data_IF_261831110781
#
_entry.id   IF_261831110781
#
_cell.length_a   1.000
_cell.length_b   1.000
_cell.length_c   1.000
_cell.angle_alpha   90.00
_cell.angle_beta   90.00
_cell.angle_gamma   90.00
#
_symmetry.space_group_name_H-M   'P 1'
#
loop_
_entity.id
_entity.type
_entity.pdbx_description
1 polymer ?
#
# COMPACT_ATOMS: atom_id res chain seq x y z
N UNK A 1 -2.39 -12.46 16.71
CA UNK A 1 -2.72 -11.30 15.85
C UNK A 1 -1.30 -11.08 14.82
N UNK A 2 -1.38 -10.60 13.92
CA UNK A 2 -0.29 -9.65 12.95
C UNK A 2 -0.05 -8.20 13.25
N UNK A 3 1.41 -7.75 13.26
CA UNK A 3 1.62 -6.33 13.39
C UNK A 3 2.86 -6.26 12.24
N UNK A 4 2.51 -5.76 11.34
CA UNK A 4 3.80 -4.88 10.97
C UNK A 4 4.21 -3.75 10.90
N UNK A 5 5.48 -3.11 11.51
CA UNK A 5 5.57 -1.97 11.51
C UNK A 5 6.39 -1.58 10.22
N UNK A 6 5.98 -0.35 9.77
CA UNK A 6 6.71 0.26 8.60
C UNK A 6 7.11 1.83 9.20
N UNK A 7 8.58 1.70 8.90
CA UNK A 7 9.43 3.14 9.07
C UNK A 7 9.90 4.05 7.88
N UNK A 8 9.30 4.66 7.56
CA UNK A 8 9.93 5.65 6.10
C UNK A 8 10.89 5.96 6.57
N UNK A 9 12.32 5.77 6.24
CA UNK A 9 13.32 6.30 6.09
C UNK A 9 13.46 7.59 5.99
N UNK A 10 13.37 8.19 4.79
CA UNK A 10 12.97 9.58 4.21
C UNK A 10 12.54 10.50 4.61
N UNK A 11 11.14 10.10 5.68
CA UNK A 11 10.40 10.79 5.90
C UNK A 11 9.05 11.37 5.00
N UNK A 12 8.85 10.60 4.04
CA UNK A 12 8.40 10.18 2.80
C UNK A 12 7.45 9.63 2.48
N UNK A 13 5.91 9.50 2.39
CA UNK A 13 5.17 7.96 1.83
C UNK A 13 4.44 8.17 0.74
N UNK A 14 5.15 8.23 -0.66
CA UNK A 14 5.10 8.27 -1.66
C UNK A 14 3.80 7.47 -2.51
N UNK A 15 2.40 7.48 -3.17
CA UNK A 15 2.00 6.60 -3.65
C UNK A 15 0.60 7.81 -3.83
N UNK A 16 0.31 7.25 -5.49
CA UNK A 16 -0.77 7.81 -6.06
C UNK A 16 -1.82 6.74 -6.03
N UNK A 17 -3.48 7.24 -5.35
CA UNK A 17 -4.55 6.04 -5.12
C UNK A 17 -4.84 5.60 -6.81
N UNK A 18 -5.27 4.66 -6.28
CA UNK A 18 -5.26 4.08 -7.53
C UNK A 18 -6.80 4.92 -8.19
N UNK A 19 -6.94 4.22 -9.66
CA UNK A 19 -8.12 5.25 -10.50
C UNK A 19 -7.98 6.65 -10.00
N UNK A 20 -6.16 7.20 -9.81
CA UNK A 20 -6.18 8.65 -10.31
C UNK A 20 -5.23 8.80 -10.80
N UNK A 21 -4.84 10.03 -11.63
CA UNK A 21 -3.72 10.26 -12.01
C UNK A 21 -2.46 11.14 -11.13
N UNK A 22 -1.81 10.91 -11.18
CA UNK A 22 -0.42 11.24 -10.36
C UNK A 22 -0.37 13.14 -10.22
N UNK A 23 -1.04 14.14 -11.57
CA UNK A 23 -0.92 15.20 -11.12
C UNK A 23 -1.83 15.80 -10.90
N UNK A 24 -2.81 14.99 -10.58
CA UNK A 24 -4.40 15.70 -9.23
C UNK A 24 -3.65 16.07 -7.46
N UNK A 25 -2.90 16.03 -7.28
CA UNK A 25 -2.13 16.39 -6.23
C UNK A 25 -2.54 15.65 -4.67
N UNK A 26 -3.10 14.55 -5.15
CA UNK A 26 -3.84 13.25 -3.92
C UNK A 26 -2.80 12.19 -3.63
N UNK A 27 -2.29 12.02 -2.44
CA UNK A 27 -1.87 10.63 -2.17
C UNK A 27 -2.62 9.95 -1.66
N UNK A 28 -2.31 8.84 -2.05
CA UNK A 28 -3.00 7.46 -0.88
C UNK A 28 -2.40 7.37 0.64
N UNK A 29 -3.44 7.75 1.28
CA UNK A 29 -3.00 7.48 2.67
C UNK A 29 -4.56 7.00 3.57
N UNK A 30 -4.75 6.06 3.89
CA UNK A 30 -3.64 5.08 4.28
C UNK A 30 -2.78 4.41 3.14
N UNK A 31 -1.76 3.42 3.43
CA UNK A 31 -1.01 2.70 2.14
C UNK A 31 -2.83 1.58 1.85
N UNK A 32 -2.93 1.30 0.74
CA UNK A 32 -3.73 0.32 0.20
C UNK A 32 -3.55 -0.81 0.84
N UNK A 33 -4.72 -2.08 1.31
CA UNK A 33 -3.72 -3.18 1.50
C UNK A 33 -4.12 -3.96 -0.07
N UNK A 34 -4.12 -3.67 -0.99
CA UNK A 34 -3.55 -4.01 -1.88
C UNK A 34 -2.01 -3.81 -2.49
N UNK A 35 -2.24 -2.20 -2.80
CA UNK A 35 -0.31 -2.54 -2.42
C UNK A 35 0.73 -2.62 -1.38
N UNK A 36 0.03 -2.73 -0.50
CA UNK A 36 0.90 -3.96 0.38
C UNK A 36 0.86 -4.98 0.07
N UNK A 37 0.39 -5.95 0.06
CA UNK A 37 0.38 -7.66 -0.58
C UNK A 37 0.98 -7.70 -1.72
N UNK A 38 1.21 -6.54 -2.79
CA UNK A 38 1.83 -6.65 -3.89
C UNK A 38 3.09 -5.96 -3.61
N UNK A 39 3.51 -5.70 -2.30
CA UNK A 39 4.44 -4.84 -2.34
C UNK A 39 5.71 -6.48 -1.83
N UNK A 40 4.59 -7.08 -0.92
CA UNK A 40 4.79 -8.23 -0.72
C UNK A 40 5.43 -9.60 -1.61
N UNK A 41 4.43 -9.37 -2.66
CA UNK A 41 5.11 -10.42 -3.53
C UNK A 41 6.21 -10.30 -4.82
N UNK A 42 6.55 -8.31 -4.64
CA UNK A 42 7.45 -7.78 -5.55
C UNK A 42 8.75 -8.24 -4.90
N UNK A 43 8.62 -8.00 -3.62
CA UNK A 43 9.56 -8.36 -2.70
C UNK A 43 10.54 -9.83 -2.55
N UNK A 44 8.85 -11.02 -2.59
CA UNK A 44 9.50 -11.96 -3.40
C UNK A 44 10.04 -12.67 -4.23
N UNK A 45 9.68 -11.81 -5.56
CA UNK A 45 9.96 -12.50 -6.69
C UNK A 45 10.84 -12.19 -7.31
N UNK A 46 11.73 -10.87 -6.16
CA UNK A 46 13.07 -9.90 -6.39
C UNK A 46 13.90 -10.56 -5.85
N UNK A 47 14.06 -10.54 -4.36
CA UNK A 47 14.94 -11.50 -3.52
C UNK A 47 14.85 -12.85 -2.70
N UNK A 48 13.91 -13.52 -2.88
CA UNK A 48 13.50 -14.64 -2.53
C UNK A 48 12.83 -15.68 -3.65
N UNK A 49 13.37 -15.89 -4.93
CA UNK A 49 12.83 -16.73 -5.96
C UNK A 49 12.94 -18.20 -5.21
N UNK A 50 13.82 -18.47 -4.61
CA UNK A 50 13.29 -20.36 -4.05
C UNK A 50 12.06 -20.37 -3.38
N UNK A 51 11.62 -19.10 -2.52
CA UNK A 51 10.57 -19.59 -1.73
C UNK A 51 9.36 -20.19 -2.46
N UNK A 52 9.00 -21.41 -2.42
CA UNK A 52 7.22 -22.08 -3.40
C UNK A 52 6.54 -21.41 -2.98
N UNK A 53 6.04 -20.98 -4.58
CA UNK A 53 4.60 -20.61 -4.71
C UNK A 53 3.18 -20.66 -3.69
N UNK A 54 3.56 -22.20 -3.45
CA UNK A 54 2.17 -22.49 -2.31
C UNK A 54 2.49 -21.70 -1.18
N UNK A 55 3.43 -21.92 -0.62
CA UNK A 55 3.61 -20.92 0.62
C UNK A 55 3.50 -19.31 0.94
N UNK A 56 4.01 -18.88 -0.52
CA UNK A 56 3.47 -17.31 -0.74
C UNK A 56 2.23 -17.21 -0.83
N UNK A 57 1.86 -18.11 -1.36
CA UNK A 57 -0.07 -18.12 -1.56
C UNK A 57 -0.69 -18.22 -0.23
N UNK A 58 -0.33 -19.58 0.44
CA UNK A 58 -0.81 -19.30 2.47
C UNK A 58 -0.80 -18.22 2.73
N UNK A 59 0.75 -17.33 2.45
CA UNK A 59 1.09 -16.44 3.12
C UNK A 59 -0.31 -15.13 3.06
N UNK A 60 -0.27 -14.91 1.83
CA UNK A 60 -1.06 -13.76 1.19
C UNK A 60 -2.92 -13.89 1.19
N UNK A 61 -2.77 -15.63 1.50
CA UNK A 61 -4.52 -15.53 1.60
C UNK A 61 -4.55 -15.11 3.02
N UNK A 62 -4.10 -15.31 4.28
CA UNK A 62 -3.91 -15.16 5.66
C UNK A 62 -4.00 -13.32 5.77
N UNK A 63 -3.35 -12.69 5.02
CA UNK A 63 -3.37 -11.17 4.82
C UNK A 63 -4.10 -10.65 4.07
N UNK A 64 -5.42 -11.32 3.40
CA UNK A 64 -6.06 -10.32 2.37
C UNK A 64 -7.37 -9.97 3.09
N UNK A 65 -7.62 -10.46 4.36
CA UNK A 65 -8.15 -9.85 5.38
C UNK A 65 -8.07 -8.18 5.53
N UNK A 66 -9.16 -7.06 5.62
CA UNK A 66 -8.68 -5.24 5.92
C UNK A 66 -7.73 -5.69 7.03
N UNK A 67 -6.87 -4.44 7.04
CA UNK A 67 -6.06 -4.51 8.58
C UNK A 67 -6.88 -3.02 8.51
N UNK A 68 -6.57 -3.36 9.86
CA UNK A 68 -6.65 -1.65 10.54
C UNK A 68 -5.24 -0.77 10.82
N UNK A 69 -4.88 0.23 10.88
CA UNK A 69 -4.19 0.85 10.91
C UNK A 69 -3.36 1.69 12.37
N UNK A 70 -2.38 2.32 12.59
CA UNK A 70 -1.61 2.55 13.24
C UNK A 70 -0.91 4.22 12.05
N UNK A 71 -1.65 4.80 11.47
CA UNK A 71 -1.10 5.87 10.51
C UNK A 71 -0.39 6.85 11.91
N UNK A 72 0.62 7.57 11.38
CA UNK A 72 1.65 8.21 12.16
C UNK A 72 0.68 9.61 11.81
N UNK A 73 1.67 10.65 12.54
CA UNK A 73 1.22 11.95 12.29
C UNK A 73 1.61 12.29 10.89
N UNK A 74 1.01 12.86 9.87
CA UNK A 74 1.05 13.06 8.64
C UNK A 74 0.56 14.68 7.81
N UNK A 75 1.62 14.98 7.08
CA UNK A 75 0.85 16.46 6.31
C UNK A 75 1.38 15.96 5.17
N UNK A 76 -0.12 16.13 3.93
CA UNK A 76 0.20 16.48 2.26
C UNK A 76 1.01 16.95 2.70
N UNK A 77 2.38 16.81 1.30
CA UNK A 77 2.86 18.03 0.72
C UNK A 77 2.98 17.15 -0.67
N UNK A 78 3.43 18.37 -1.64
CA UNK A 78 3.91 18.21 -3.09
C UNK A 78 5.08 19.23 -3.36
N UNK A 79 6.10 18.38 -4.15
CA UNK A 79 6.85 18.99 -5.16
C UNK A 79 6.13 19.38 -6.36
N UNK A 80 6.86 20.63 -7.44
CA UNK A 80 6.67 21.29 -8.19
C UNK A 80 7.13 21.39 -8.94
N UNK A 81 7.16 20.01 -10.34
CA UNK A 81 9.02 20.53 -11.18
C UNK A 81 7.98 20.66 -12.63
N UNK A 82 8.61 21.44 -13.41
CA UNK A 82 8.60 22.18 -14.67
C UNK A 82 9.10 21.06 -16.28
N UNK A 83 8.27 20.41 -16.16
CA UNK A 83 9.40 19.35 -17.13
C UNK A 83 9.20 19.86 -18.84
N UNK A 84 10.08 19.31 -19.45
CA UNK A 84 9.79 19.66 -21.00
C UNK A 84 8.98 19.05 -21.41
N UNK A 85 8.21 19.26 -22.38
CA UNK A 85 7.08 19.14 -22.90
C UNK A 85 7.20 19.02 -24.56
N UNK A 86 8.45 18.04 -24.87
CA UNK A 86 8.49 17.97 -26.29
C UNK A 86 7.40 17.94 -27.01
N UNK A 87 6.45 17.29 -27.20
CA UNK A 87 5.00 17.11 -27.81
C UNK A 87 4.90 18.38 -28.44
N UNK A 88 4.77 19.45 -27.69
CA UNK A 88 4.57 20.83 -27.90
C UNK A 88 5.32 21.88 -28.40
N UNK A 89 6.97 21.90 -27.72
CA UNK A 89 7.87 22.09 -28.81
C UNK A 89 9.16 22.05 -27.01
N UNK A 90 10.56 22.41 -27.60
CA UNK A 90 11.64 22.34 -27.09
C UNK A 90 11.84 23.64 -25.83
N UNK A 91 10.82 24.44 -25.53
CA UNK A 91 10.48 25.24 -25.01
C UNK A 91 9.82 25.37 -23.89
N UNK A 92 8.43 24.39 -24.39
CA UNK A 92 7.44 24.26 -23.60
C UNK A 92 7.62 22.96 -22.63
N UNK A 93 6.92 24.04 -21.01
CA UNK A 93 7.13 23.40 -19.87
C UNK A 93 6.06 22.55 -19.54
N UNK A 94 5.78 21.58 -18.72
CA UNK A 94 4.71 20.94 -18.03
C UNK A 94 5.11 21.02 -16.37
N UNK A 95 4.03 21.76 -15.92
CA UNK A 95 3.84 21.69 -14.46
C UNK A 95 3.35 20.04 -14.14
N UNK A 96 4.19 18.87 -13.66
CA UNK A 96 4.19 17.73 -12.86
C UNK A 96 4.10 18.11 -11.19
N UNK A 97 3.40 17.37 -10.31
CA UNK A 97 2.99 17.49 -9.19
C UNK A 97 3.89 15.83 -9.01
N UNK A 98 4.91 15.70 -7.55
CA UNK A 98 5.09 14.84 -7.07
C UNK A 98 4.38 15.04 -5.63
N UNK A 99 3.20 14.39 -5.48
CA UNK A 99 2.96 14.32 -3.82
C UNK A 99 2.99 13.44 -2.91
N UNK A 100 3.23 13.39 -2.04
CA UNK A 100 3.56 12.86 -0.54
C UNK A 100 2.80 13.20 0.52
N UNK A 101 2.51 12.21 1.55
CA UNK A 101 2.72 13.02 2.87
C UNK A 101 4.31 12.65 3.57
N UNK A 102 4.54 13.62 4.17
CA UNK A 102 5.48 13.72 5.20
C UNK A 102 5.30 13.58 6.52
N UNK A 103 5.69 12.55 7.37
CA UNK A 103 5.96 12.00 8.23
C UNK A 103 7.24 11.92 9.23
N UNK A 104 6.74 11.96 10.40
CA UNK A 104 7.99 11.75 11.24
C UNK A 104 9.28 10.23 11.22
N UNK A 105 9.97 10.50 11.01
CA UNK A 105 11.42 9.19 10.49
C UNK A 105 11.09 7.89 12.07
N UNK A 106 10.75 7.83 13.01
CA UNK A 106 10.67 7.80 14.28
C UNK A 106 9.61 7.45 15.06
N UNK A 107 8.25 7.47 14.28
CA UNK A 107 6.77 7.24 14.40
C UNK A 107 6.34 6.19 13.28
N UNK A 108 6.47 5.13 13.23
CA UNK A 108 6.36 4.17 12.48
C UNK A 108 4.74 3.62 11.82
N UNK A 109 4.29 3.73 10.63
CA UNK A 109 3.16 3.22 10.37
C UNK A 109 3.34 1.68 11.07
N UNK A 110 1.88 1.57 11.37
CA UNK A 110 1.61 -0.12 11.70
C UNK A 110 0.43 -0.36 10.78
N UNK A 111 0.45 -1.47 9.97
CA UNK A 111 -0.30 -2.75 9.66
C UNK A 111 -0.77 -3.37 10.73
N UNK A 112 -2.02 -3.85 10.86
CA UNK A 112 -2.22 -4.51 12.02
C UNK A 112 -3.90 -5.25 11.52
N UNK A 113 -3.17 -6.52 11.80
CA UNK A 113 -4.04 -7.53 11.61
C UNK A 113 -4.43 -8.25 12.49
N UNK A 114 -6.09 -7.73 13.48
CA UNK A 114 -6.28 -7.97 14.36
C UNK A 114 -6.46 -10.14 14.76
N UNK A 115 -7.24 -10.34 14.10
CA UNK A 115 -7.76 -11.61 13.84
C UNK A 115 -6.61 -12.69 13.22
N UNK A 116 -5.58 -12.30 12.67
CA UNK A 116 -4.73 -13.31 12.04
C UNK A 116 -3.90 -13.82 12.91
N UNK A 117 -3.60 -15.09 12.84
CA UNK A 117 -2.38 -15.59 13.57
C UNK A 117 -1.69 -16.79 12.44
N UNK A 118 -0.35 -16.58 12.49
CA UNK A 118 0.33 -17.52 11.69
C UNK A 118 1.04 -18.67 12.40
N UNK A 119 0.90 -19.49 11.64
CA UNK A 119 2.05 -20.59 12.15
C UNK A 119 4.03 -20.05 12.01
N UNK A 120 4.60 -20.57 13.02
CA UNK A 120 5.79 -20.06 12.67
C UNK A 120 6.31 -20.18 11.42
N UNK A 121 6.19 -20.84 10.24
CA UNK A 121 6.98 -20.95 8.94
C UNK A 121 6.13 -19.89 8.30
N UNK A 122 5.03 -19.30 8.40
CA UNK A 122 4.49 -18.33 7.22
C UNK A 122 4.94 -16.86 8.35
N UNK A 123 5.04 -17.31 9.97
CA UNK A 123 5.57 -15.39 10.22
C UNK A 123 6.88 -15.43 10.32
N UNK A 124 7.78 -16.78 10.11
CA UNK A 124 9.29 -16.24 9.60
C UNK A 124 9.48 -15.87 8.56
N UNK A 125 8.73 -16.88 7.16
CA UNK A 125 8.68 -15.90 5.64
C UNK A 125 8.20 -14.97 6.08
N UNK A 126 7.17 -14.10 6.32
CA UNK A 126 6.98 -12.89 6.20
C UNK A 126 8.17 -12.07 6.90
N UNK A 127 8.50 -12.30 8.01
CA UNK A 127 9.89 -11.69 8.61
C UNK A 127 10.47 -11.44 7.81
N UNK A 128 10.95 -12.24 7.21
CA UNK A 128 12.46 -12.36 6.25
C UNK A 128 11.71 -11.63 4.70
N UNK A 129 10.38 -11.84 4.44
CA UNK A 129 10.25 -10.54 2.94
C UNK A 129 9.89 -8.98 3.58
N UNK A 130 9.73 -8.98 5.17
CA UNK A 130 9.35 -7.69 5.55
C UNK A 130 11.00 -7.05 5.67
N UNK A 131 12.13 -7.57 6.02
CA UNK A 131 13.24 -7.72 5.60
C UNK A 131 14.17 -6.90 4.87
N UNK A 132 13.27 -7.68 3.29
CA UNK A 132 13.87 -7.07 1.87
C UNK A 132 12.64 -6.41 1.25
N UNK A 133 11.95 -5.80 2.40
CA UNK A 133 10.98 -4.66 1.21
C UNK A 133 11.92 -3.47 1.57
N UNK A 134 11.94 -2.80 -0.39
CA UNK A 134 12.89 -1.83 0.14
C UNK A 134 12.03 -0.31 0.33
N UNK A 135 11.26 -0.47 -0.41
CA UNK A 135 10.13 0.73 -0.19
C UNK A 135 8.81 0.01 0.01
N UNK A 136 7.73 1.19 0.60
CA UNK A 136 6.42 1.17 0.49
C UNK A 136 5.50 1.86 -0.63
N UNK A 137 5.01 1.86 -1.46
CA UNK A 137 4.71 3.24 -2.46
C UNK A 137 5.56 3.04 -3.74
N UNK A 138 5.76 3.96 -3.98
CA UNK A 138 6.62 4.62 -5.19
C UNK A 138 8.09 4.57 -4.58
N UNK A 139 9.10 4.64 -5.36
CA UNK A 139 10.82 4.13 -5.28
C UNK A 139 11.08 5.35 -4.07
N UNK A 140 10.45 6.40 -4.25
CA UNK A 140 10.93 7.56 -3.17
C UNK A 140 10.48 7.16 -2.14
N UNK A 141 9.76 6.34 -1.37
CA UNK A 141 9.21 6.02 -0.41
C UNK A 141 10.09 4.79 0.65
N UNK A 142 11.46 4.75 0.50
CA UNK A 142 12.52 3.97 1.64
C UNK A 142 11.86 3.74 2.89
N UNK A 143 11.45 2.63 3.12
CA UNK A 143 11.37 2.27 3.97
C UNK A 143 12.06 1.27 4.98
N UNK A 144 12.25 0.77 6.05
CA UNK A 144 12.33 -0.60 6.80
C UNK A 144 11.17 -1.23 7.31
N UNK A 145 11.23 -2.14 7.30
CA UNK A 145 9.53 -2.95 7.98
C UNK A 145 10.04 -4.29 8.45
N UNK A 146 8.99 -4.55 9.99
CA UNK A 146 9.41 -5.74 10.35
C UNK A 146 8.03 -5.97 11.54
N UNK A 147 8.22 -7.08 11.79
CA UNK A 147 7.48 -7.75 12.86
C UNK A 147 7.21 -7.20 14.53
N UNK A 148 6.31 -6.77 14.70
CA UNK A 148 5.99 -6.07 15.87
C UNK A 148 4.74 -6.92 17.50
N UNK A 149 4.84 -6.62 18.40
CA UNK A 149 4.33 -7.62 18.96
C UNK A 149 3.12 -6.98 19.70
N UNK A 150 2.76 -5.64 19.12
CA UNK A 150 1.87 -5.08 19.12
C UNK A 150 1.62 -3.51 18.51
N UNK A 151 0.14 -2.92 19.15
CA UNK A 151 0.38 -1.56 18.73
C UNK A 151 -1.12 -1.28 18.59
N UNK A 152 -1.32 -0.13 19.18
CA UNK A 152 -3.05 0.69 19.07
C UNK A 152 -3.65 1.47 17.47
N UNK A 153 -4.13 1.04 16.86
CA UNK A 153 -4.86 1.59 15.83
C UNK A 153 -5.65 2.74 15.85
N UNK A 154 -5.33 3.65 14.57
CA UNK A 154 -5.92 5.45 15.16
C UNK A 154 -6.94 5.52 13.53
N UNK A 155 -6.79 4.28 12.53
CA UNK A 155 -7.49 4.50 11.47
C UNK A 155 -7.75 2.88 11.51
N UNK A 156 -9.31 2.83 11.13
CA UNK A 156 -10.29 1.40 10.99
C UNK A 156 -10.58 1.00 10.36
N UNK A 157 -10.50 0.05 9.71
CA UNK A 157 -11.18 -0.83 8.39
C UNK A 157 -12.88 -0.72 9.10
N UNK A 158 -13.79 0.55 8.32
CA UNK A 158 -14.88 0.25 7.97
C UNK A 158 -16.13 -1.13 7.49
N UNK A 159 -16.27 -1.91 8.19
CA UNK A 159 -17.13 -2.88 7.89
C UNK A 159 -18.30 -2.41 7.36
N UNK A 160 -18.69 -2.82 5.94
CA UNK A 160 -19.72 -1.99 5.40
C UNK A 160 -21.29 -2.39 6.14
N UNK A 161 -21.86 -1.48 6.77
CA UNK A 161 -23.01 -1.08 7.35
C UNK A 161 -22.79 -1.08 8.81
N UNK A 162 -21.63 -0.93 9.74
CA UNK A 162 -21.17 -0.05 10.63
C UNK A 162 -21.86 1.37 11.10
N UNK A 163 -22.73 1.49 11.91
CA UNK A 163 -23.32 3.04 11.56
C UNK A 163 -22.40 4.04 11.83
N UNK A 164 -22.33 4.60 10.60
CA UNK A 164 -21.65 6.23 10.68
C UNK A 164 -21.43 6.77 11.49
N UNK A 165 -22.87 7.09 12.26
CA UNK A 165 -22.95 8.02 13.52
C UNK A 165 -21.67 7.87 14.22
N UNK A 166 -20.86 6.86 14.56
CA UNK A 166 -19.84 6.63 15.41
C UNK A 166 -18.38 7.54 14.90
N UNK A 167 -18.71 7.95 13.53
CA UNK A 167 -17.60 8.82 12.93
C UNK A 167 -17.32 10.48 12.98
N UNK A 168 -18.32 10.79 13.71
CA UNK A 168 -17.98 12.45 13.52
C UNK A 168 -16.70 13.02 14.08
N UNK A 169 -16.05 12.25 14.47
CA UNK A 169 -14.39 12.58 14.90
C UNK A 169 -13.91 11.75 13.63
N UNK A 170 -13.92 11.02 12.60
CA UNK A 170 -13.08 10.34 11.52
C UNK A 170 -13.42 10.74 10.11
N UNK A 171 -12.45 11.07 9.52
CA UNK A 171 -12.82 10.61 8.15
C UNK A 171 -12.59 9.65 7.39
N UNK A 172 -13.71 9.46 6.75
CA UNK A 172 -13.88 8.29 5.83
C UNK A 172 -12.67 7.96 4.44
N UNK A 173 -11.88 7.28 4.22
CA UNK A 173 -10.57 7.12 2.82
C UNK A 173 -11.42 6.04 2.69
N UNK A 174 -11.58 6.26 1.05
CA UNK A 174 -11.78 4.92 0.22
C UNK A 174 -10.29 4.71 -0.33
N UNK A 175 -9.69 2.63 -0.46
CA UNK A 175 -8.85 2.60 -0.56
C UNK A 175 -9.04 1.40 -1.03
N UNK A 176 -8.12 0.51 -2.56
CA UNK A 176 -8.12 -0.72 -3.12
C UNK A 176 -7.96 -1.67 -2.27
N UNK A 177 -8.80 -2.27 -1.24
CA UNK A 177 -8.54 -3.87 -0.80
C UNK A 177 -9.18 -4.80 -1.71
N UNK A 178 -8.37 -6.07 -1.56
CA UNK A 178 -8.69 -7.64 -1.88
C UNK A 178 -10.37 -7.41 -1.71
N UNK A 179 -10.80 -8.39 -2.87
CA UNK A 179 -11.85 -9.06 -2.37
C UNK A 179 -11.53 -10.32 -1.07
N UNK A 180 -12.71 -10.86 -0.74
CA UNK A 180 -12.35 -12.53 0.36
C UNK A 180 -12.28 -13.00 -0.65
N UNK A 181 -12.47 -13.34 -1.96
CA UNK A 181 -11.82 -14.66 -2.29
C UNK A 181 -10.52 -14.54 -3.51
N UNK A 182 -10.06 -13.58 -3.02
CA UNK A 182 -8.91 -12.98 -3.60
C UNK A 182 -7.29 -13.91 -3.52
N UNK A 183 -6.99 -14.16 -4.48
CA UNK A 183 -5.90 -15.40 -4.42
C UNK A 183 -4.38 -14.96 -5.17
N UNK A 184 -3.24 -15.62 -4.97
CA UNK A 184 -1.97 -14.91 -5.33
C UNK A 184 -1.93 -14.49 -6.58
N UNK A 185 -2.98 -15.01 -7.79
CA UNK A 185 -3.20 -14.19 -8.93
C UNK A 185 -3.53 -13.27 -9.46
N UNK A 186 -4.49 -12.91 -8.35
CA UNK A 186 -5.54 -11.19 -8.73
C UNK A 186 -4.40 -10.64 -8.25
N UNK A 187 -3.55 -10.52 -7.43
CA UNK A 187 -2.13 -9.34 -7.24
C UNK A 187 -1.35 -9.30 -8.55
N UNK A 188 -1.06 -10.35 -9.60
CA UNK A 188 -0.23 -10.53 -10.30
C UNK A 188 -0.67 -9.88 -11.51
N UNK A 189 -1.80 -9.73 -11.80
CA UNK A 189 -2.83 -8.95 -13.26
C UNK A 189 -2.12 -8.02 -13.24
N UNK A 190 -1.67 -7.53 -14.60
CA UNK A 190 -0.75 -6.45 -15.03
C UNK A 190 -2.55 -5.57 -15.76
N UNK A 191 -1.43 -4.32 -15.11
CA UNK A 191 -2.50 -2.99 -15.45
C UNK A 191 -3.02 -3.10 -16.78
N UNK A 192 -2.73 -3.25 -17.71
CA UNK A 192 -2.62 -3.44 -19.08
C UNK A 192 -4.05 -4.15 -18.96
N UNK A 193 -3.66 -5.49 -18.49
CA UNK A 193 -4.70 -6.70 -18.75
C UNK A 193 -6.21 -6.21 -18.23
N UNK A 194 -6.00 -5.61 -17.20
CA UNK A 194 -7.23 -4.73 -16.20
C UNK A 194 -7.99 -3.90 -17.31
N UNK A 195 -7.25 -3.11 -17.84
CA UNK A 195 -7.74 -2.25 -18.70
C UNK A 195 -8.24 -2.22 -20.49
N UNK A 196 -7.69 -3.71 -20.85
CA UNK A 196 -8.29 -4.76 -22.23
C UNK A 196 -9.46 -4.78 -21.45
N UNK A 197 -10.14 -5.45 -20.26
CA UNK A 197 -11.26 -6.08 -20.13
C UNK A 197 -12.42 -5.14 -19.50
N UNK A 198 -11.82 -3.46 -18.73
CA UNK A 198 -12.29 -2.65 -18.97
C UNK A 198 -13.49 -1.89 -20.44
N UNK A 199 -12.57 -2.43 -21.29
CA UNK A 199 -13.05 -2.15 -23.01
C UNK A 199 -14.55 -2.76 -23.33
N UNK A 200 -14.85 -3.70 -22.43
CA UNK A 200 -16.44 -4.77 -22.61
C UNK A 200 -17.45 -3.73 -21.67
N UNK A 201 -17.74 -2.91 -21.29
CA UNK A 201 -18.64 -2.22 -21.16
C UNK A 201 -19.54 -1.87 -22.60
N UNK A 202 -20.21 -2.79 -23.03
CA UNK A 202 -20.74 -3.71 -23.92
C UNK A 202 -22.10 -2.27 -23.22
N UNK A 203 -22.85 -1.44 -23.81
CA UNK A 203 -23.59 -0.43 -23.59
C UNK A 203 -25.25 -0.65 -23.31
#
# INVERSE_FOLDING_TARGET
>A
MVVVSVRFTAGGYHATPWGRHVNEGVPEWPPSPWRVLRALIATWRRTMPDVPTAQIERLIKNLTTPPDFKLPRGTVAHTRHYMPWFKKGPSDRTMVFDTFVAVDRSDPLLIIWPEVELDNELTSLLSELLKNLPYLGRSESWCKAELVSGGQANCFYAEYGRKISALAAYEPVRVLAPDENADLNTFLVETNDLRLQQKRLDP
#
